data_IF_713070614780
#
_entry.id   IF_713070614780
#
_cell.length_a   1.000
_cell.length_b   1.000
_cell.length_c   1.000
_cell.angle_alpha   90.00
_cell.angle_beta   90.00
_cell.angle_gamma   90.00
#
_symmetry.space_group_name_H-M   'P 1'
#
loop_
_entity.id
_entity.type
_entity.pdbx_description
1 polymer ?
#
# COMPACT_ATOMS: atom_id res chain seq x y z
N UNK A 1 2.61 8.93 6.40
CA UNK A 1 2.88 10.03 6.81
C UNK A 1 2.70 9.74 8.38
N UNK A 2 3.90 9.58 9.28
CA UNK A 2 3.85 9.42 10.65
C UNK A 2 3.00 10.22 11.39
N UNK A 3 1.96 9.67 12.41
CA UNK A 3 1.34 10.47 13.08
C UNK A 3 1.17 11.61 13.60
N UNK A 4 2.82 11.59 14.46
CA UNK A 4 3.96 12.29 14.63
C UNK A 4 4.14 14.12 14.05
N UNK A 5 4.11 13.74 12.81
CA UNK A 5 4.51 14.73 12.01
C UNK A 5 3.55 14.98 10.62
N UNK A 6 1.99 14.50 10.85
CA UNK A 6 1.43 14.71 10.30
C UNK A 6 0.62 15.92 9.63
N UNK A 7 0.43 16.49 10.06
CA UNK A 7 0.11 18.38 10.33
C UNK A 7 1.05 19.30 9.59
N UNK A 8 2.91 18.73 9.51
CA UNK A 8 3.39 19.23 8.30
C UNK A 8 3.23 18.39 7.43
N UNK A 9 3.51 17.20 7.10
CA UNK A 9 3.54 16.48 5.98
C UNK A 9 1.96 16.72 5.22
N UNK A 10 0.79 16.80 5.34
CA UNK A 10 -0.25 16.86 4.47
C UNK A 10 -0.10 18.17 4.11
N UNK A 11 0.57 19.64 4.70
CA UNK A 11 0.54 20.86 3.90
C UNK A 11 1.45 20.88 2.81
N UNK A 12 2.42 19.59 2.85
CA UNK A 12 3.55 19.53 1.40
C UNK A 12 2.78 18.97 0.17
N UNK A 13 1.09 18.10 0.49
CA UNK A 13 0.96 17.59 -0.56
C UNK A 13 -0.46 18.25 -0.72
N UNK A 14 -0.53 19.37 0.06
CA UNK A 14 -1.86 20.24 -0.49
C UNK A 14 -1.55 21.17 -1.76
N UNK A 15 -0.59 21.08 -2.45
CA UNK A 15 -0.58 21.22 -3.54
C UNK A 15 -0.90 20.31 -5.13
N UNK A 16 -0.98 19.37 -4.29
CA UNK A 16 -1.49 17.91 -5.18
C UNK A 16 -2.59 17.50 -4.93
N UNK A 17 -3.36 18.32 -4.78
CA UNK A 17 -5.30 18.30 -4.52
C UNK A 17 -5.63 17.80 -3.62
N UNK A 18 -4.87 17.01 -2.95
CA UNK A 18 -5.37 16.08 -1.23
C UNK A 18 -5.08 17.45 -0.10
N UNK A 19 -6.36 17.90 0.02
CA UNK A 19 -6.98 18.72 1.09
C UNK A 19 -7.63 18.30 2.13
N UNK A 20 -7.09 18.23 3.44
CA UNK A 20 -8.16 17.76 4.16
C UNK A 20 -8.77 18.77 4.94
N UNK A 21 -9.65 19.11 5.40
CA UNK A 21 -10.50 19.99 6.22
C UNK A 21 -9.26 20.00 7.75
N UNK A 22 -9.48 21.05 8.33
CA UNK A 22 -9.01 21.63 9.69
C UNK A 22 -9.64 20.89 10.77
N UNK A 23 -10.63 20.46 10.60
CA UNK A 23 -11.46 19.18 11.34
C UNK A 23 -10.52 18.03 11.64
N UNK A 24 -10.68 17.49 9.79
CA UNK A 24 -9.92 16.59 9.63
C UNK A 24 -9.05 16.09 9.96
N UNK A 25 -7.66 17.51 10.18
CA UNK A 25 -6.44 17.07 10.87
C UNK A 25 -6.39 17.11 11.95
N UNK A 26 -6.94 17.51 12.57
CA UNK A 26 -7.04 17.77 14.74
C UNK A 26 -7.47 16.92 14.83
N UNK A 27 -8.42 15.73 14.14
CA UNK A 27 -9.23 14.81 14.42
C UNK A 27 -8.08 13.33 14.51
N UNK A 28 -7.53 13.48 13.38
CA UNK A 28 -6.45 12.84 12.91
C UNK A 28 -5.29 12.21 13.92
N UNK A 29 -5.12 13.78 13.68
CA UNK A 29 -3.64 13.82 14.67
C UNK A 29 -4.37 12.89 16.19
N UNK A 30 -5.25 13.31 16.85
CA UNK A 30 -5.58 12.45 18.03
C UNK A 30 -5.73 11.17 17.58
N UNK A 31 -6.66 10.64 17.09
CA UNK A 31 -7.23 9.52 16.91
C UNK A 31 -6.03 8.33 16.56
N UNK A 32 -4.93 9.12 14.95
CA UNK A 32 -4.00 7.97 15.08
C UNK A 32 -2.99 7.69 16.44
N UNK A 33 -3.04 9.41 16.98
CA UNK A 33 -2.55 9.01 18.30
C UNK A 33 -2.88 7.92 19.13
N UNK A 34 -3.95 7.85 19.47
CA UNK A 34 -4.42 6.71 20.22
C UNK A 34 -4.41 5.33 19.94
N UNK A 35 -4.96 5.32 18.60
CA UNK A 35 -4.46 4.12 18.13
C UNK A 35 -3.40 3.34 17.99
N UNK A 36 -2.32 4.23 18.13
CA UNK A 36 -0.60 3.72 18.56
C UNK A 36 -0.62 3.23 19.61
N UNK A 37 -1.21 4.29 20.53
CA UNK A 37 -1.16 3.11 22.17
C UNK A 37 -2.00 2.33 22.57
N UNK A 38 -2.94 2.37 22.02
CA UNK A 38 -4.11 1.21 22.44
C UNK A 38 -3.67 -0.46 21.74
N UNK A 39 -3.01 -0.10 20.07
CA UNK A 39 -2.62 -0.96 19.99
C UNK A 39 -1.44 -1.94 20.05
N UNK A 40 -0.23 -0.82 20.96
CA UNK A 40 0.75 -0.88 20.81
C UNK A 40 2.14 -0.98 19.81
N UNK A 41 1.49 -0.51 18.91
CA UNK A 41 2.17 -0.02 17.07
C UNK A 41 3.64 0.58 17.78
N UNK A 42 4.95 0.92 17.12
CA UNK A 42 5.70 1.44 17.32
C UNK A 42 5.57 2.29 16.92
N UNK A 43 4.97 2.61 15.41
CA UNK A 43 4.07 3.88 15.14
C UNK A 43 3.33 3.94 14.34
N UNK A 44 2.15 4.54 13.92
CA UNK A 44 0.97 4.79 13.44
C UNK A 44 1.29 5.45 12.06
N UNK A 45 1.09 5.24 10.41
CA UNK A 45 1.02 6.23 9.76
C UNK A 45 -0.25 6.10 9.15
N UNK A 46 -0.64 7.48 8.40
CA UNK A 46 -2.06 7.94 7.84
C UNK A 46 -1.54 7.27 6.42
N UNK A 47 -2.15 6.42 6.05
CA UNK A 47 -1.80 5.94 4.54
C UNK A 47 -2.50 6.73 3.03
N UNK A 48 -3.15 7.16 3.45
CA UNK A 48 -4.53 8.67 2.46
C UNK A 48 -5.46 8.18 2.40
N UNK A 49 -6.52 8.53 1.08
CA UNK A 49 -7.53 8.52 1.14
C UNK A 49 -7.80 7.93 -0.15
N UNK A 50 -9.24 6.96 0.19
CA UNK A 50 -9.81 6.27 -1.35
C UNK A 50 -11.11 6.73 -1.34
N UNK A 51 -11.40 7.69 -2.74
CA UNK A 51 -12.45 7.68 -2.64
C UNK A 51 -13.74 7.00 -3.21
N UNK A 52 -14.52 7.09 -2.53
CA UNK A 52 -16.05 6.55 -3.46
C UNK A 52 -17.03 7.13 -3.87
N UNK A 53 -17.78 6.70 -4.20
CA UNK A 53 -18.95 7.27 -4.71
C UNK A 53 -19.76 8.39 -3.72
N UNK A 54 -20.49 7.58 -2.74
CA UNK A 54 -21.09 7.88 -1.58
C UNK A 54 -20.25 8.58 -0.38
N UNK A 55 -19.17 8.03 -0.32
CA UNK A 55 -17.97 8.07 0.99
C UNK A 55 -17.07 7.90 0.44
N UNK A 56 -16.09 8.34 1.24
CA UNK A 56 -14.59 8.50 1.04
C UNK A 56 -14.00 7.41 2.52
N UNK A 57 -12.82 6.57 2.12
CA UNK A 57 -11.99 5.58 3.15
C UNK A 57 -10.80 6.56 3.05
N UNK A 58 -10.63 6.99 4.80
CA UNK A 58 -9.67 7.36 5.20
C UNK A 58 -8.90 5.87 5.98
N UNK A 59 -7.45 5.70 5.43
CA UNK A 59 -6.85 4.74 5.44
C UNK A 59 -5.30 5.33 6.41
N UNK A 60 -5.50 4.21 7.59
CA UNK A 60 -4.05 4.32 8.63
C UNK A 60 -3.69 3.03 8.77
N UNK A 61 -2.59 3.06 8.74
CA UNK A 61 -1.61 1.56 8.86
C UNK A 61 -0.55 1.84 10.60
N UNK A 62 -1.20 0.45 10.45
CA UNK A 62 -0.27 0.42 12.40
C UNK A 62 0.78 -0.32 11.92
N UNK A 63 2.18 -0.20 12.28
CA UNK A 63 3.53 -0.73 12.03
C UNK A 63 3.96 -1.59 13.36
N UNK A 64 4.50 -2.45 13.10
CA UNK A 64 5.25 -2.94 14.53
C UNK A 64 6.57 -2.94 14.41
N UNK A 65 6.92 -3.92 15.24
CA UNK A 65 8.90 -3.85 14.96
C UNK A 65 9.22 -4.01 13.78
N UNK A 66 8.65 -4.58 13.32
CA UNK A 66 9.40 -5.59 11.53
C UNK A 66 8.68 -4.58 10.77
N UNK A 67 8.83 -3.37 9.89
CA UNK A 67 8.04 -2.87 9.33
C UNK A 67 8.13 -3.00 7.92
N UNK A 68 8.48 -4.61 7.92
CA UNK A 68 7.90 -5.11 6.54
C UNK A 68 6.91 -6.05 6.64
N UNK A 69 6.88 -7.24 7.68
CA UNK A 69 6.18 -7.56 8.55
C UNK A 69 4.75 -7.50 9.13
N UNK A 70 5.24 -6.90 9.89
CA UNK A 70 4.55 -6.40 11.08
C UNK A 70 3.15 -5.08 10.83
N UNK A 71 2.75 -5.11 9.45
CA UNK A 71 1.85 -4.08 8.79
C UNK A 71 -0.10 -4.64 9.52
N UNK A 72 -0.90 -3.20 9.91
CA UNK A 72 -1.76 -3.81 10.08
C UNK A 72 -2.56 -2.57 9.51
N UNK A 73 -3.82 -2.52 8.34
CA UNK A 73 -4.16 -1.42 7.66
C UNK A 73 -5.67 -1.62 8.44
N UNK A 74 -6.17 -0.05 8.57
CA UNK A 74 -7.45 0.19 9.43
C UNK A 74 -7.82 1.03 8.27
N UNK A 75 -9.38 1.24 8.07
CA UNK A 75 -10.16 2.32 7.41
C UNK A 75 -11.32 2.55 8.48
N UNK A 76 -11.03 4.11 8.05
CA UNK A 76 -12.34 4.93 8.41
C UNK A 76 -13.26 6.30 7.43
N UNK A 77 -14.39 6.27 8.25
CA UNK A 77 -15.38 7.10 7.12
C UNK A 77 -15.17 8.35 7.51
N UNK A 78 -14.97 8.44 8.67
CA UNK A 78 -15.02 9.64 9.92
C UNK A 78 -13.68 10.50 10.50
N UNK A 79 -13.02 9.92 10.20
CA UNK A 79 -11.65 10.17 10.84
C UNK A 79 -11.81 9.63 12.25
N UNK A 80 -12.66 9.12 13.29
CA UNK A 80 -12.61 9.01 14.41
C UNK A 80 -12.77 7.73 14.72
N UNK A 81 -13.83 6.89 14.04
CA UNK A 81 -13.70 5.58 14.67
C UNK A 81 -12.97 4.70 13.31
N UNK A 82 -12.29 3.47 14.17
CA UNK A 82 -11.52 2.90 12.97
C UNK A 82 -11.92 1.21 12.82
N UNK A 83 -12.16 0.89 12.09
CA UNK A 83 -12.74 -0.84 12.00
C UNK A 83 -10.98 -1.37 11.42
N UNK A 84 -10.88 -2.48 11.13
CA UNK A 84 -9.27 -3.12 11.23
C UNK A 84 -9.97 -3.81 9.49
N UNK A 85 -8.86 -3.68 8.67
CA UNK A 85 -9.15 -4.38 7.26
C UNK A 85 -8.66 -5.77 7.42
N UNK A 86 -9.46 -6.59 6.95
CA UNK A 86 -9.02 -8.24 6.66
C UNK A 86 -7.69 -8.05 5.58
N UNK A 87 -6.79 -9.04 6.40
CA UNK A 87 -5.47 -9.38 5.06
C UNK A 87 -6.10 -9.95 3.88
N UNK A 88 -5.96 -9.20 2.78
CA UNK A 88 -6.36 -10.11 1.81
C UNK A 88 -5.41 -11.53 1.20
N UNK A 89 -6.30 -12.31 1.03
CA UNK A 89 -5.67 -13.60 0.09
C UNK A 89 -5.41 -13.44 -1.23
N UNK A 90 -4.60 -14.24 -1.75
CA UNK A 90 -3.90 -14.15 -3.09
C UNK A 90 -5.13 -14.45 -3.83
N UNK A 91 -5.87 -15.20 -4.02
CA UNK A 91 -7.00 -15.47 -4.74
C UNK A 91 -8.42 -13.63 -4.36
N UNK A 92 -8.50 -13.26 -3.24
CA UNK A 92 -8.69 -11.93 -3.18
C UNK A 92 -8.26 -10.85 -4.06
N UNK A 93 -6.90 -10.94 -4.12
CA UNK A 93 -6.05 -10.19 -4.69
C UNK A 93 -6.45 -10.17 -6.22
N UNK A 94 -6.32 -11.44 -7.10
CA UNK A 94 -6.33 -12.10 -7.67
C UNK A 94 -7.94 -11.47 -8.48
N UNK A 95 -8.75 -11.74 -7.90
CA UNK A 95 -10.40 -11.70 -7.69
C UNK A 95 -10.82 -10.22 -7.97
N UNK A 96 -10.15 -9.53 -7.46
CA UNK A 96 -10.33 -8.30 -7.07
C UNK A 96 -10.03 -7.12 -8.14
N UNK A 97 -9.41 -7.40 -9.82
CA UNK A 97 -8.40 -6.89 -10.88
C UNK A 97 -9.89 -7.24 -11.63
N UNK A 98 -10.69 -8.37 -11.42
CA UNK A 98 -11.98 -7.85 -11.91
C UNK A 98 -12.59 -7.22 -12.02
N UNK A 99 -12.99 -6.78 -10.98
CA UNK A 99 -13.70 -5.03 -10.62
C UNK A 99 -13.30 -4.02 -10.79
N UNK A 100 -13.29 -3.42 -11.89
CA UNK A 100 -13.08 -2.20 -12.83
C UNK A 100 -13.88 -1.06 -11.97
N UNK A 101 -15.17 -1.46 -11.51
CA UNK A 101 -15.69 -0.03 -11.05
C UNK A 101 -15.06 0.49 -9.49
N UNK A 102 -16.06 1.78 -9.48
CA UNK A 102 -15.57 2.57 -8.70
C UNK A 102 -16.10 2.08 -6.88
N UNK A 103 -15.48 2.33 -6.11
CA UNK A 103 -16.25 1.75 -4.72
C UNK A 103 -17.38 2.86 -4.08
N UNK A 104 -18.21 2.14 -3.89
CA UNK A 104 -19.41 2.72 -3.07
C UNK A 104 -19.46 3.71 -2.09
N UNK A 105 -18.74 3.30 -1.20
CA UNK A 105 -18.06 3.49 -0.01
C UNK A 105 -19.29 3.56 1.11
N UNK A 106 -19.61 2.13 0.83
CA UNK A 106 -20.12 0.87 2.00
C UNK A 106 -19.36 -0.29 2.13
N UNK A 107 -18.63 -0.31 2.95
CA UNK A 107 -17.76 -2.00 3.34
C UNK A 107 -19.10 -3.21 3.56
N UNK A 108 -20.58 -2.79 3.53
CA UNK A 108 -21.02 -4.18 3.38
C UNK A 108 -21.43 -4.38 1.95
N UNK A 109 -21.32 -3.41 1.25
CA UNK A 109 -21.58 -3.44 -0.38
C UNK A 109 -21.05 -4.62 -0.79
N UNK A 110 -21.65 -5.80 -1.52
CA UNK A 110 -21.20 -6.90 -2.08
C UNK A 110 -21.47 -6.29 -4.35
N UNK A 111 -20.31 -6.00 -4.90
CA UNK A 111 -19.72 -6.34 -5.98
C UNK A 111 -20.50 -7.40 -6.49
N UNK A 112 -20.73 -7.33 -7.83
CA UNK A 112 -20.92 -8.53 -8.80
C UNK A 112 -20.26 -8.43 -10.21
N UNK A 113 -19.69 -9.18 -10.55
CA UNK A 113 -18.96 -9.64 -11.91
C UNK A 113 -19.75 -11.26 -12.69
N UNK A 114 -20.16 -10.83 -13.84
CA UNK A 114 -20.43 -12.09 -15.02
C UNK A 114 -19.57 -12.13 -15.46
N UNK A 115 -18.59 -13.40 -15.35
CA UNK A 115 -17.46 -14.15 -16.51
C UNK A 115 -18.02 -15.19 -17.61
N UNK A 116 -17.87 -14.58 -18.29
CA UNK A 116 -18.30 -15.84 -19.44
C UNK A 116 -17.37 -16.35 -20.08
N UNK A 117 -18.04 -17.74 -19.69
CA UNK A 117 -16.81 -18.51 -20.43
C UNK A 117 -17.32 -19.98 -21.24
N UNK A 118 -16.35 -19.95 -22.44
CA UNK A 118 -16.20 -20.36 -23.74
C UNK A 118 -16.05 -21.90 -22.99
N UNK A 119 -16.97 -23.04 -23.00
CA UNK A 119 -17.04 -24.46 -22.99
C UNK A 119 -17.30 -24.85 -24.30
N UNK A 120 -16.50 -26.19 -24.23
CA UNK A 120 -16.87 -26.89 -25.63
C UNK A 120 -18.21 -27.40 -25.11
N UNK A 121 -19.10 -27.39 -26.32
CA UNK A 121 -20.04 -28.10 -26.48
C UNK A 121 -20.28 -29.38 -27.06
N UNK A 122 -21.69 -30.19 -26.89
CA UNK A 122 -21.79 -31.43 -27.25
C UNK A 122 -21.57 -30.81 -29.28
N UNK A 123 -20.33 -31.45 -29.54
CA UNK A 123 -20.00 -31.18 -31.56
C UNK A 123 -18.94 -30.21 -31.54
N UNK A 124 -18.80 -29.63 -32.75
CA UNK A 124 -17.88 -28.67 -32.78
C UNK A 124 -18.79 -27.09 -32.12
N UNK A 125 -19.31 -27.25 -31.60
CA UNK A 125 -20.41 -25.83 -31.15
C UNK A 125 -19.45 -25.33 -29.52
N UNK A 126 -19.09 -23.70 -29.69
CA UNK A 126 -19.01 -23.45 -28.28
C UNK A 126 -20.59 -23.06 -27.50
N UNK A 127 -20.28 -23.71 -26.74
CA UNK A 127 -21.21 -23.50 -25.20
C UNK A 127 -20.65 -22.15 -24.50
N UNK A 128 -21.76 -21.46 -23.97
CA UNK A 128 -21.55 -20.04 -23.46
C UNK A 128 -22.11 -20.20 -22.03
N UNK A 129 -20.83 -20.20 -20.89
CA UNK A 129 -21.53 -20.39 -19.58
C UNK A 129 -21.47 -18.89 -18.86
N UNK A 130 -22.70 -19.00 -18.55
CA UNK A 130 -21.84 -17.69 -17.27
C UNK A 130 -21.91 -17.59 -15.84
N UNK A 131 -20.41 -17.56 -15.38
CA UNK A 131 -20.23 -17.58 -14.13
C UNK A 131 -20.76 -16.19 -13.37
N UNK A 132 -21.35 -16.01 -12.23
CA UNK A 132 -21.49 -15.08 -11.58
C UNK A 132 -20.31 -14.65 -10.11
N UNK A 133 -19.45 -14.02 -10.33
CA UNK A 133 -19.01 -13.64 -9.15
C UNK A 133 -18.91 -12.81 -8.22
N UNK A 134 -18.71 -12.54 -7.00
CA UNK A 134 -19.41 -11.61 -5.79
C UNK A 134 -18.03 -11.37 -4.98
N UNK A 135 -18.05 -9.99 -4.65
CA UNK A 135 -16.96 -9.56 -3.95
C UNK A 135 -17.30 -8.27 -2.85
N UNK A 136 -17.07 -8.32 -1.43
CA UNK A 136 -17.51 -7.74 -0.40
C UNK A 136 -16.94 -6.60 -1.14
N UNK A 137 -17.10 -5.10 -0.67
CA UNK A 137 -16.32 -4.36 -1.10
C UNK A 137 -15.22 -3.83 0.38
N UNK A 138 -15.41 -4.01 1.47
CA UNK A 138 -14.81 -4.34 2.60
C UNK A 138 -12.75 -5.37 2.10
N UNK A 139 -13.55 -6.43 1.88
CA UNK A 139 -11.90 -7.10 0.50
C UNK A 139 -11.46 -6.83 0.17
N UNK A 140 -12.40 -6.18 -0.94
CA UNK A 140 -11.96 -5.13 -1.91
C UNK A 140 -10.98 -4.12 -2.14
N UNK A 141 -11.73 -3.28 -1.10
CA UNK A 141 -10.66 -2.28 -0.32
C UNK A 141 -8.85 -2.41 0.08
N UNK A 142 -9.40 -4.13 1.38
CA UNK A 142 -8.31 -4.41 1.49
C UNK A 142 -7.23 -5.00 0.17
N UNK A 143 -7.70 -5.81 -0.74
CA UNK A 143 -6.95 -6.04 -1.34
C UNK A 143 -6.33 -4.86 -2.52
N UNK A 144 -7.31 -3.63 -2.73
CA UNK A 144 -6.58 -2.65 -3.59
C UNK A 144 -5.55 -1.98 -2.63
N UNK A 145 -5.58 -2.22 -1.90
CA UNK A 145 -4.40 -1.56 -0.82
C UNK A 145 -3.14 -2.59 -1.23
N UNK A 146 -3.50 -3.38 -0.94
CA UNK A 146 -1.85 -4.04 -0.67
C UNK A 146 -1.58 -4.14 -2.37
N UNK A 147 -2.07 -3.97 -3.11
CA UNK A 147 -1.57 -4.14 -4.54
C UNK A 147 -0.91 -2.48 -4.67
N UNK A 148 -1.39 -1.40 -3.67
CA UNK A 148 -1.04 -0.02 -4.42
C UNK A 148 0.39 0.10 -3.59
N UNK A 149 0.33 -1.16 -2.48
CA UNK A 149 1.05 -1.04 -1.75
C UNK A 149 2.35 -1.59 -2.00
N UNK A 150 2.39 -2.95 -2.58
CA UNK A 150 3.17 -3.64 -3.16
C UNK A 150 3.91 -2.68 -4.63
N UNK A 151 3.29 -1.65 -5.38
CA UNK A 151 3.76 -1.39 -6.43
C UNK A 151 3.91 0.45 -6.09
N UNK A 152 3.45 0.90 -5.17
CA UNK A 152 3.56 2.73 -5.47
C UNK A 152 4.35 3.08 -3.88
N UNK A 153 4.69 2.02 -3.18
CA UNK A 153 5.32 2.43 -1.50
C UNK A 153 6.52 2.60 -1.49
N UNK A 154 7.46 3.49 -2.06
CA UNK A 154 8.49 4.45 -1.50
C UNK A 154 9.54 4.49 -0.86
N UNK A 155 10.63 4.32 -0.85
CA UNK A 155 10.99 5.10 1.14
C UNK A 155 12.25 5.61 0.18
N UNK A 156 13.27 6.63 0.66
CA UNK A 156 14.81 6.68 0.42
C UNK A 156 15.80 5.90 0.96
N UNK A 157 16.77 5.82 0.31
CA UNK A 157 18.14 4.60 0.86
C UNK A 157 18.60 5.45 2.50
N UNK A 158 18.55 4.10 3.08
CA UNK A 158 18.87 4.16 4.65
C UNK A 158 17.84 5.05 5.15
N UNK A 159 16.75 5.59 5.21
CA UNK A 159 15.30 5.38 5.54
C UNK A 159 15.23 4.02 6.90
N UNK A 160 15.22 2.98 6.26
CA UNK A 160 15.24 1.64 7.13
C UNK A 160 16.78 0.86 6.98
N UNK A 161 16.78 0.20 7.93
CA UNK A 161 18.10 -0.66 8.33
C UNK A 161 17.68 -1.97 8.17
N UNK A 162 17.76 -2.97 7.74
CA UNK A 162 17.77 -4.84 7.91
C UNK A 162 18.78 -5.09 9.23
N UNK A 163 18.36 -5.13 10.12
CA UNK A 163 19.46 -5.81 11.49
C UNK A 163 19.72 -7.15 11.21
N UNK A 164 20.83 -8.09 11.76
CA UNK A 164 21.71 -9.16 11.69
C UNK A 164 20.08 -10.33 12.38
N UNK A 165 19.21 -10.30 12.97
CA UNK A 165 18.20 -11.21 12.72
C UNK A 165 17.17 -10.83 11.77
N UNK A 166 17.59 -10.14 11.06
CA UNK A 166 16.67 -9.84 9.58
C UNK A 166 15.54 -9.17 9.70
N UNK A 167 15.24 -8.35 10.99
CA UNK A 167 14.30 -7.33 11.14
C UNK A 167 14.18 -6.32 10.49
N UNK A 168 13.26 -5.85 10.09
CA UNK A 168 13.82 -4.11 9.65
C UNK A 168 13.16 -3.12 9.71
N UNK A 169 13.75 -2.06 10.69
CA UNK A 169 13.43 -0.87 11.45
C UNK A 169 13.96 0.11 11.33
N UNK A 170 13.31 1.50 11.27
CA UNK A 170 13.71 2.16 10.85
C UNK A 170 15.17 2.99 11.60
N UNK A 171 15.65 3.61 10.29
CA UNK A 171 17.21 4.18 10.67
C UNK A 171 16.98 5.19 11.83
N UNK A 172 17.23 5.48 12.69
CA UNK A 172 17.12 6.56 14.00
C UNK A 172 17.95 7.70 13.52
N UNK A 173 19.32 7.67 12.89
CA UNK A 173 20.19 8.24 12.03
C UNK A 173 20.26 8.82 10.73
N UNK A 174 19.04 8.39 10.13
CA UNK A 174 18.75 9.16 8.49
C UNK A 174 18.36 10.45 9.16
N UNK A 175 19.15 11.25 8.65
CA UNK A 175 18.68 12.98 8.16
C UNK A 175 17.81 13.40 7.67
N UNK A 176 17.48 12.59 6.08
CA UNK A 176 17.38 12.87 4.93
C UNK A 176 18.12 12.18 3.81
N UNK A 177 17.70 12.37 2.36
CA UNK A 177 18.63 12.60 1.06
C UNK A 177 19.07 14.34 0.97
N UNK A 178 20.40 14.26 0.37
CA UNK A 178 20.51 15.64 0.04
C UNK A 178 19.75 15.49 -1.23
N UNK A 179 19.79 17.31 -1.76
CA UNK A 179 18.69 17.36 -3.00
C UNK A 179 19.44 16.91 -4.14
N UNK A 180 20.97 16.81 -4.50
CA UNK A 180 20.98 15.76 -5.38
C UNK A 180 20.53 14.56 -5.65
N UNK A 181 20.45 14.14 -4.46
CA UNK A 181 20.20 12.30 -4.14
C UNK A 181 18.66 12.29 -4.25
N UNK A 182 18.04 13.01 -3.46
CA UNK A 182 16.57 13.47 -4.05
C UNK A 182 16.29 13.54 -5.58
N UNK A 183 17.04 13.76 -6.29
CA UNK A 183 16.29 14.00 -7.88
C UNK A 183 16.80 12.50 -8.63
N UNK A 184 17.73 11.36 -8.00
CA UNK A 184 18.08 10.31 -8.63
C UNK A 184 16.92 9.03 -7.85
N UNK A 185 16.69 8.33 -8.80
CA UNK A 185 15.66 7.39 -9.01
C UNK A 185 16.24 6.05 -7.94
N UNK A 186 18.04 6.23 -8.21
CA UNK A 186 18.28 5.09 -7.29
C UNK A 186 18.43 5.31 -5.92
N UNK A 187 18.58 6.79 -5.58
CA UNK A 187 17.80 6.76 -4.21
C UNK A 187 16.97 6.39 -3.43
N UNK A 188 16.03 5.87 -4.33
CA UNK A 188 14.36 5.33 -3.77
C UNK A 188 14.38 4.09 -4.43
N UNK A 189 13.50 3.25 -2.90
CA UNK A 189 13.59 2.17 -3.15
C UNK A 189 11.93 1.38 -2.70
N UNK A 190 11.71 0.42 -2.99
CA UNK A 190 10.46 -0.48 -2.82
C UNK A 190 10.08 -0.88 -1.14
N UNK A 191 9.09 -0.64 -0.82
CA UNK A 191 8.95 -1.06 0.72
C UNK A 191 8.46 -2.35 0.75
N UNK A 192 8.81 -2.99 0.41
CA UNK A 192 8.27 -4.51 0.40
C UNK A 192 9.15 -5.58 0.56
N UNK A 193 9.57 -6.75 0.63
CA UNK A 193 10.07 -7.55 0.26
C UNK A 193 10.81 -7.73 -1.35
N UNK A 194 11.91 -7.86 -1.18
CA UNK A 194 12.71 -7.36 -2.16
C UNK A 194 12.32 -9.03 -3.64
N UNK A 195 11.55 -8.47 -4.51
CA UNK A 195 11.66 -9.41 -5.90
C UNK A 195 12.55 -9.94 -6.74
N UNK A 196 13.12 -8.63 -6.87
CA UNK A 196 14.37 -8.76 -7.83
C UNK A 196 15.52 -8.62 -7.72
N UNK A 197 15.79 -8.25 -6.62
CA UNK A 197 17.23 -8.25 -6.04
C UNK A 197 17.81 -10.02 -5.52
N UNK A 198 17.34 -11.03 -5.62
CA UNK A 198 17.12 -12.40 -5.60
C UNK A 198 18.16 -12.74 -6.69
N UNK A 199 17.52 -12.22 -8.12
CA UNK A 199 17.64 -12.54 -9.48
C UNK A 199 19.25 -11.58 -10.02
N UNK A 200 19.56 -10.64 -9.37
CA UNK A 200 20.39 -9.73 -9.77
C UNK A 200 21.83 -10.69 -9.63
N UNK A 201 22.69 -10.47 -10.61
CA UNK A 201 24.11 -11.02 -10.36
C UNK A 201 24.91 -11.29 -9.67
N UNK A 202 25.67 -12.36 -8.91
CA UNK A 202 26.40 -12.34 -7.59
C UNK A 202 27.62 -11.38 -7.55
N UNK A 203 28.03 -11.10 -8.57
CA UNK A 203 29.27 -9.46 -8.68
C UNK A 203 28.44 -7.99 -8.60
N UNK A 204 27.08 -7.92 -8.21
CA UNK A 204 26.76 -6.83 -8.29
C UNK A 204 25.98 -6.97 -6.78
N UNK A 205 25.63 -8.01 -6.20
CA UNK A 205 25.11 -8.21 -4.52
C UNK A 205 26.37 -8.26 -3.83
N UNK A 206 27.38 -8.35 -4.41
CA UNK A 206 28.77 -8.47 -4.01
C UNK A 206 29.31 -7.03 -3.31
N UNK A 207 28.48 -5.65 -4.22
CA UNK A 207 28.90 -4.52 -4.28
C UNK A 207 27.82 -3.81 -2.96
N UNK A 208 26.98 -4.49 -2.77
CA UNK A 208 25.34 -3.87 -2.00
C UNK A 208 25.92 -4.13 -0.39
N UNK A 209 25.40 -2.86 0.08
CA UNK A 209 25.74 -2.82 1.73
C UNK A 209 24.33 -3.83 2.37
N UNK A 210 24.61 -5.22 2.93
CA UNK A 210 23.02 -5.78 3.30
C UNK A 210 22.17 -5.26 4.18
N UNK A 211 23.07 -4.01 5.02
CA UNK A 211 21.74 -3.52 5.85
C UNK A 211 20.85 -2.04 5.54
N UNK A 212 21.61 -1.58 4.06
CA UNK A 212 20.94 -0.43 3.95
C UNK A 212 20.23 -0.74 2.45
N UNK A 213 20.98 -1.78 2.04
CA UNK A 213 20.64 -1.87 0.35
C UNK A 213 20.63 -3.38 0.22
N UNK A 214 19.00 -3.56 1.07
CA UNK A 214 18.35 -4.97 1.11
C UNK A 214 16.83 -4.98 0.44
N UNK A 215 16.99 -3.64 -0.59
CA UNK A 215 15.00 -3.66 -0.95
C UNK A 215 15.96 -3.34 -2.72
N UNK A 216 14.57 -3.22 -3.21
CA UNK A 216 14.56 -3.23 -5.04
C UNK A 216 14.72 -1.76 -5.22
N UNK A 217 15.55 -1.21 -6.02
CA UNK A 217 15.57 0.19 -6.30
C UNK A 217 14.37 0.33 -7.68
N UNK A 218 13.83 1.75 -7.53
CA UNK A 218 13.16 1.76 -8.34
C UNK A 218 13.19 2.51 -9.95
N UNK A 219 14.51 2.67 -9.70
CA UNK A 219 15.59 2.33 -11.11
C UNK A 219 15.38 1.52 -11.84
N UNK A 220 15.39 0.22 -11.57
CA UNK A 220 14.93 -0.88 -12.58
C UNK A 220 13.66 -0.62 -12.88
N UNK A 221 12.59 0.08 -12.22
CA UNK A 221 11.18 -0.56 -12.91
C UNK A 221 10.81 0.22 -14.29
N UNK A 222 9.90 -1.10 -15.10
CA UNK A 222 9.99 -0.95 -16.21
C UNK A 222 8.20 -0.44 -16.75
N UNK A 223 8.08 0.86 -16.60
CA UNK A 223 6.38 0.83 -17.09
C UNK A 223 5.67 -0.16 -17.82
N UNK A 224 4.91 -0.71 -17.67
CA UNK A 224 3.94 -1.05 -19.14
C UNK A 224 3.29 0.15 -19.57
N UNK A 225 3.47 0.33 -20.82
CA UNK A 225 2.55 1.13 -21.44
C UNK A 225 2.98 2.50 -22.04
N UNK A 226 4.58 2.83 -22.09
CA UNK A 226 5.24 3.76 -22.29
C UNK A 226 6.02 3.05 -23.66
N UNK A 227 5.54 3.21 -24.55
CA UNK A 227 5.76 3.07 -26.34
C UNK A 227 6.58 4.32 -26.41
N UNK A 228 8.04 4.00 -26.30
CA UNK A 228 8.76 5.29 -26.95
C UNK A 228 8.67 5.13 -28.59
#
# INVERSE_FOLDING_TARGET
MDSSDLHLAIDYVGSCGIVLTPEQKATLNTTLTILKHENKFSYVSFWGIIRGINGDYFIAQGIGKDVLKEKTNMYSKDCSTWGLLPVPGKQDIEKSKLFKMRLTGDPSHEAEYIEVKQVPGEGDELAETEELITMKEEDRLAAIIYRIEEEVVIVPRGAFIRMYNGQVVRNKSFEGLTCAEASKLLSYFHCRPPVNMPNKPLAERAKLDKAIDFLDTIEDDNPEGVLL
#
